data_IF_373515978054
#
_entry.id   IF_373515978054
#
_cell.length_a   1.000
_cell.length_b   1.000
_cell.length_c   1.000
_cell.angle_alpha   90.00
_cell.angle_beta   90.00
_cell.angle_gamma   90.00
#
_symmetry.space_group_name_H-M   'P 1'
#
loop_
_entity.id
_entity.type
_entity.pdbx_description
1 polymer ?
#
# COMPACT_ATOMS: atom_id res chain seq x y z
N UNK A 1 -41.96 -0.96 -1.56
CA UNK A 1 -40.86 -1.38 -2.74
C UNK A 1 -39.87 -0.76 -1.55
N UNK A 2 -39.25 -1.54 -0.72
CA UNK A 2 -37.59 -1.56 -0.04
C UNK A 2 -36.77 -1.91 -0.65
N UNK A 3 -35.73 -1.93 -1.17
CA UNK A 3 -34.45 -2.62 -2.04
C UNK A 3 -33.76 -3.09 -1.11
N UNK A 4 -33.94 -4.40 -1.69
CA UNK A 4 -32.93 -5.20 -1.09
C UNK A 4 -31.70 -5.33 -1.37
N UNK A 5 -30.63 -4.40 -0.62
CA UNK A 5 -29.17 -4.25 -0.63
C UNK A 5 -28.80 -5.89 -0.76
N UNK A 6 -28.78 -6.72 -1.42
CA UNK A 6 -27.75 -8.10 -1.46
C UNK A 6 -26.08 -7.62 -1.73
N UNK A 7 -25.57 -7.22 -0.61
CA UNK A 7 -23.98 -7.53 -0.73
C UNK A 7 -23.50 -8.81 -0.86
N UNK A 8 -22.94 -9.27 -2.13
CA UNK A 8 -21.93 -10.18 -2.25
C UNK A 8 -20.24 -10.12 -1.76
N UNK A 9 -20.61 -10.43 -0.81
CA UNK A 9 -19.03 -10.89 0.01
C UNK A 9 -18.63 -11.98 -0.25
N UNK A 10 -18.60 -12.32 -1.62
CA UNK A 10 -17.46 -13.30 -2.23
C UNK A 10 -15.76 -13.66 -1.86
N UNK A 11 -16.07 -14.01 -0.55
CA UNK A 11 -14.79 -14.81 -0.01
C UNK A 11 -14.08 -15.76 -0.75
N UNK A 12 -13.08 -15.10 -1.92
CA UNK A 12 -12.66 -16.33 -2.81
C UNK A 12 -11.17 -16.88 -2.00
N UNK A 13 -11.14 -17.49 -0.68
CA UNK A 13 -9.86 -17.78 -0.14
C UNK A 13 -8.98 -18.62 -1.10
N UNK A 14 -7.90 -17.59 -2.20
CA UNK A 14 -7.11 -18.19 -2.77
C UNK A 14 -6.26 -17.96 -1.67
N UNK A 15 -4.88 -19.25 -1.65
CA UNK A 15 -3.82 -19.53 -1.49
C UNK A 15 -3.10 -18.13 -1.18
N UNK A 16 -3.14 -17.39 -0.58
CA UNK A 16 -2.48 -16.03 0.33
C UNK A 16 -0.77 -16.42 0.81
N UNK A 17 -0.56 -16.00 -0.73
CA UNK A 17 1.36 -15.72 -0.28
C UNK A 17 1.26 -14.84 0.49
N UNK A 18 2.02 -15.30 1.04
CA UNK A 18 2.66 -13.77 2.23
C UNK A 18 3.55 -12.76 1.66
N UNK A 19 2.63 -11.48 1.26
CA UNK A 19 3.24 -10.39 0.55
C UNK A 19 4.17 -10.28 1.43
N UNK A 20 5.42 -9.78 0.44
CA UNK A 20 6.76 -9.38 0.91
C UNK A 20 7.20 -7.97 0.19
N UNK A 21 6.43 -7.06 0.64
CA UNK A 21 6.78 -5.91 0.07
C UNK A 21 8.03 -5.51 0.08
N UNK A 22 9.23 -5.14 -1.44
CA UNK A 22 10.21 -4.35 -0.63
C UNK A 22 10.25 -3.46 -1.46
N UNK A 23 10.63 -2.15 -0.73
CA UNK A 23 11.13 -0.67 -1.38
C UNK A 23 12.34 -0.35 -2.07
N UNK A 24 11.33 0.57 -3.29
CA UNK A 24 12.17 0.20 -4.80
C UNK A 24 12.21 2.20 -5.00
N UNK A 25 11.78 2.56 -4.20
CA UNK A 25 11.70 4.30 -4.77
C UNK A 25 11.33 4.95 -4.04
N UNK A 26 11.69 6.22 -3.49
CA UNK A 26 11.08 7.58 -2.33
C UNK A 26 11.25 8.74 -3.11
N UNK A 27 10.29 9.73 -3.26
CA UNK A 27 10.64 11.01 -3.76
C UNK A 27 9.71 11.77 -2.64
N UNK A 28 10.16 12.84 -2.06
CA UNK A 28 9.32 13.96 -1.41
C UNK A 28 9.41 15.34 -1.84
N UNK A 29 9.51 15.47 -3.50
CA UNK A 29 9.33 16.48 -4.07
C UNK A 29 8.06 16.63 -4.78
N UNK A 30 7.52 17.92 -5.13
CA UNK A 30 6.24 18.56 -5.91
C UNK A 30 5.05 17.89 -4.90
N UNK A 31 5.31 18.96 -3.59
CA UNK A 31 4.28 19.00 -2.42
C UNK A 31 3.78 17.87 -2.58
N UNK A 32 4.36 16.24 -2.50
CA UNK A 32 4.07 15.66 -2.11
C UNK A 32 5.61 14.01 -1.73
N UNK A 33 4.95 13.03 -1.03
CA UNK A 33 5.65 12.20 -0.79
C UNK A 33 4.93 11.28 -2.35
N UNK A 34 5.95 10.53 -2.63
CA UNK A 34 5.72 8.97 -3.63
C UNK A 34 6.58 8.26 -2.91
N UNK A 35 6.30 6.76 -3.08
CA UNK A 35 6.88 5.76 -2.19
C UNK A 35 6.53 4.35 -3.58
N UNK A 36 7.41 3.60 -4.17
CA UNK A 36 7.13 2.41 -4.83
C UNK A 36 7.66 1.89 -4.54
N UNK A 37 6.86 0.40 -4.30
CA UNK A 37 7.41 -0.44 -3.97
C UNK A 37 7.27 -2.11 -4.99
N UNK A 38 7.88 -2.85 -4.78
CA UNK A 38 7.79 -4.26 -5.46
C UNK A 38 7.67 -5.47 -4.22
N UNK A 39 6.60 -6.55 -5.46
CA UNK A 39 6.04 -7.91 -4.59
C UNK A 39 6.43 -8.96 -5.75
N UNK A 40 7.47 -9.57 -5.58
CA UNK A 40 7.93 -10.76 -6.68
C UNK A 40 7.07 -11.91 -6.32
N UNK A 41 5.73 -11.89 -5.75
CA UNK A 41 5.04 -13.04 -5.45
C UNK A 41 3.64 -12.78 -5.03
N UNK A 42 3.53 -11.33 -6.43
CA UNK A 42 2.17 -11.08 -6.99
C UNK A 42 0.99 -12.24 -7.61
N UNK A 43 0.27 -13.27 -7.07
CA UNK A 43 -0.71 -13.60 -7.39
C UNK A 43 -1.19 -13.07 -8.57
N UNK A 44 -2.54 -13.70 -9.45
CA UNK A 44 -3.34 -12.92 -10.16
C UNK A 44 -4.11 -11.85 -9.83
N UNK A 45 -4.17 -11.40 -8.65
CA UNK A 45 -4.89 -10.10 -7.99
C UNK A 45 -4.18 -9.80 -6.86
N UNK A 46 -3.37 -8.35 -6.83
CA UNK A 46 -2.69 -7.45 -5.90
C UNK A 46 -3.67 -6.39 -5.29
N UNK A 47 -4.81 -6.47 -4.26
CA UNK A 47 -5.31 -5.18 -3.90
C UNK A 47 -4.60 -4.81 -2.43
N UNK A 48 -4.34 -3.69 -2.81
CA UNK A 48 -3.69 -2.48 -1.38
C UNK A 48 -4.63 -1.78 -1.26
N UNK A 49 -4.76 -1.92 0.20
CA UNK A 49 -5.77 -1.01 1.22
C UNK A 49 -5.09 -0.61 2.29
N UNK A 50 -6.04 0.26 3.21
CA UNK A 50 -5.37 0.75 4.21
C UNK A 50 -4.10 1.49 4.27
N UNK A 51 -3.56 2.21 3.69
CA UNK A 51 -2.21 2.45 3.07
C UNK A 51 -1.88 3.85 4.26
N UNK A 52 -1.18 3.90 4.92
CA UNK A 52 -0.62 5.03 5.82
C UNK A 52 0.96 4.52 5.74
N UNK A 53 1.11 6.31 6.09
CA UNK A 53 2.66 6.45 6.52
C UNK A 53 2.74 6.89 7.93
N UNK A 54 4.12 6.34 8.18
CA UNK A 54 4.12 6.98 10.01
C UNK A 54 5.54 7.34 9.60
N UNK A 55 6.08 8.16 9.60
CA UNK A 55 7.53 9.00 10.25
C UNK A 55 7.40 8.66 11.45
N UNK A 56 9.06 8.58 11.80
CA UNK A 56 9.32 8.37 13.39
C UNK A 56 8.93 9.43 13.86
N UNK A 57 8.90 10.64 13.63
CA UNK A 57 8.22 11.94 14.21
C UNK A 57 6.99 11.79 15.05
N UNK A 58 6.74 11.90 16.17
CA UNK A 58 5.40 12.41 16.53
C UNK A 58 3.78 11.30 16.35
N UNK A 59 4.50 10.03 15.62
CA UNK A 59 4.05 8.82 14.98
C UNK A 59 2.75 9.32 14.68
N UNK A 60 2.71 10.34 13.89
CA UNK A 60 1.38 10.81 13.07
C UNK A 60 0.84 9.55 12.19
N UNK A 61 -0.39 9.06 11.66
CA UNK A 61 -0.37 8.40 10.84
C UNK A 61 -1.11 9.25 9.33
N UNK A 62 -0.64 9.41 8.43
CA UNK A 62 -1.13 10.04 7.04
C UNK A 62 -1.41 8.67 6.19
N UNK A 63 -2.94 8.98 5.93
CA UNK A 63 -3.23 7.99 4.68
C UNK A 63 -2.89 8.36 3.22
N UNK A 64 -3.05 7.24 2.60
CA UNK A 64 -2.56 7.74 0.80
C UNK A 64 -3.63 8.66 0.21
N UNK A 65 -3.09 9.47 -0.77
CA UNK A 65 -4.29 10.10 -1.25
C UNK A 65 -4.22 9.39 -2.80
N UNK A 66 -3.45 8.37 -2.87
CA UNK A 66 -3.56 7.65 -4.04
C UNK A 66 -2.48 6.39 -4.28
N UNK A 67 -3.38 5.15 -4.46
CA UNK A 67 -2.59 3.70 -4.68
C UNK A 67 -2.97 3.46 -5.82
N UNK A 68 -1.66 3.11 -6.73
CA UNK A 68 -2.05 2.71 -8.08
C UNK A 68 -0.87 1.31 -8.18
N UNK A 69 -1.77 -0.21 -8.84
CA UNK A 69 -1.08 -1.29 -8.43
C UNK A 69 -0.69 -1.82 -10.17
N UNK A 70 0.25 -1.98 -10.54
CA UNK A 70 0.49 -2.69 -11.96
C UNK A 70 1.37 -4.11 -11.60
N UNK A 71 0.65 -5.20 -12.49
CA UNK A 71 0.86 -6.44 -11.95
C UNK A 71 1.46 -7.08 -13.60
N UNK A 72 2.90 -7.23 -13.57
CA UNK A 72 3.64 -7.54 -14.72
C UNK A 72 4.61 -9.36 -14.17
N UNK A 73 4.47 -9.96 -14.95
CA UNK A 73 5.01 -10.93 -14.96
C UNK A 73 5.16 -11.69 -13.60
N UNK A 74 4.41 -11.51 -12.72
CA UNK A 74 3.99 -12.11 -11.26
C UNK A 74 4.66 -11.11 -10.29
N UNK A 75 5.04 -9.76 -10.64
CA UNK A 75 5.66 -8.84 -9.74
C UNK A 75 4.59 -7.88 -9.66
N UNK A 76 3.97 -7.61 -8.98
CA UNK A 76 3.45 -6.08 -8.40
C UNK A 76 4.36 -4.90 -8.19
N UNK A 77 4.04 -4.03 -9.09
CA UNK A 77 4.84 -2.77 -8.51
C UNK A 77 3.72 -1.69 -8.13
N UNK A 78 3.78 -1.20 -7.17
CA UNK A 78 2.67 -0.37 -6.20
C UNK A 78 3.06 1.00 -5.74
N UNK A 79 2.69 2.15 -6.98
CA UNK A 79 3.19 3.44 -6.43
C UNK A 79 1.95 3.58 -5.70
N UNK A 80 2.75 4.74 -4.10
CA UNK A 80 1.64 5.20 -3.11
C UNK A 80 2.19 6.64 -3.21
N UNK A 81 1.12 7.92 -3.14
CA UNK A 81 1.05 9.15 -2.96
C UNK A 81 0.43 9.44 -1.45
N UNK A 82 1.24 10.28 -0.69
CA UNK A 82 1.07 10.86 -0.01
C UNK A 82 1.35 12.55 -0.11
N UNK A 83 0.29 13.09 1.04
CA UNK A 83 0.56 14.81 0.96
C UNK A 83 2.00 14.84 1.24
N UNK A 84 2.56 16.37 0.88
CA UNK A 84 3.51 16.55 1.54
C UNK A 84 3.98 16.22 2.78
N UNK A 85 4.83 16.33 3.38
CA UNK A 85 5.39 16.28 4.64
C UNK A 85 6.76 16.93 4.78
N UNK A 86 6.74 18.02 6.06
CA UNK A 86 7.69 19.03 6.20
C UNK A 86 8.74 17.85 7.57
N UNK A 87 8.22 17.21 7.75
CA UNK A 87 8.97 16.58 9.37
C UNK A 87 9.09 15.02 8.96
N UNK A 88 9.74 14.16 8.23
CA UNK A 88 10.05 12.71 7.89
C UNK A 88 11.31 12.34 8.39
N UNK A 89 11.36 11.06 9.19
CA UNK A 89 12.44 10.66 9.92
C UNK A 89 12.33 9.38 9.86
N UNK A 90 12.60 8.50 9.08
CA UNK A 90 12.76 7.27 9.33
C UNK A 90 11.26 6.39 9.04
N UNK A 91 10.57 6.74 8.28
CA UNK A 91 9.07 6.54 7.80
C UNK A 91 9.17 4.82 7.84
N UNK A 92 7.73 4.50 7.89
CA UNK A 92 7.41 3.03 7.64
C UNK A 92 5.84 3.31 7.16
N UNK A 93 5.76 2.72 6.42
CA UNK A 93 4.51 2.68 5.77
C UNK A 93 3.62 0.81 6.33
N UNK A 94 2.46 1.40 6.30
CA UNK A 94 1.64 0.00 6.85
C UNK A 94 0.71 0.10 6.33
N UNK A 95 -0.19 -1.34 5.82
CA UNK A 95 -1.01 -1.21 4.81
C UNK A 95 -1.86 -2.77 4.91
N UNK A 96 -2.49 -3.20 4.12
CA UNK A 96 -3.09 -4.83 3.52
C UNK A 96 -2.77 -4.75 2.08
N UNK A 97 -2.35 -6.09 2.36
CA UNK A 97 -2.49 -6.68 0.52
C UNK A 97 -3.20 -7.97 0.72
N UNK A 98 -4.36 -7.50 -0.03
CA UNK A 98 -5.37 -9.11 0.13
C UNK A 98 -5.91 -9.27 1.36
N UNK A 99 -6.20 -7.99 1.81
CA UNK A 99 -6.64 -8.03 3.04
C UNK A 99 -6.09 -8.41 4.07
N UNK A 100 -4.97 -9.19 4.14
CA UNK A 100 -3.47 -8.89 5.11
C UNK A 100 -2.72 -7.72 5.51
N UNK A 101 -2.76 -7.35 6.95
CA UNK A 101 -1.96 -6.31 7.20
C UNK A 101 -0.45 -6.77 7.10
N UNK A 102 0.60 -5.86 6.64
CA UNK A 102 1.91 -5.34 6.33
C UNK A 102 2.77 -4.22 6.87
N UNK A 103 3.59 -4.37 6.79
CA UNK A 103 4.35 -2.81 7.29
C UNK A 103 5.86 -3.16 6.77
N UNK A 104 6.04 -2.12 6.13
CA UNK A 104 7.61 -1.98 5.39
C UNK A 104 8.45 -0.60 6.11
N UNK A 105 9.64 -0.53 5.98
CA UNK A 105 10.31 0.17 6.46
C UNK A 105 10.65 1.24 4.47
N UNK A 106 10.57 2.43 4.44
CA UNK A 106 10.65 3.05 3.33
C UNK A 106 12.50 3.52 2.73
N UNK A 107 12.56 2.84 1.78
CA UNK A 107 14.32 3.05 1.26
C UNK A 107 14.81 4.51 1.05
N UNK A 108 15.09 5.37 2.03
CA UNK A 108 15.85 6.23 1.76
C UNK A 108 17.00 6.70 1.10
#
# INVERSE_FOLDING_TARGET
MKNLLTVFVLAIIGLVANAKPHCQGFNNHDDKVTIVFTDDNAGKRYDVTDVKLIPTWMGKEYPATSVNTTIKDGVATVTLVFPHLTHFSNPRVTLRINGKKTKFEVCQ
#
